data_IF_108623922104
#
_entry.id   IF_108623922104
#
_cell.length_a   1.000
_cell.length_b   1.000
_cell.length_c   1.000
_cell.angle_alpha   90.00
_cell.angle_beta   90.00
_cell.angle_gamma   90.00
#
_symmetry.space_group_name_H-M   'P 1'
#
loop_
_entity.id
_entity.type
_entity.pdbx_description
1 polymer ?
#
# COMPACT_ATOMS: atom_id res chain seq x y z
N UNK A 1 -7.84 -0.12 -3.85
CA UNK A 1 -8.57 0.52 -4.38
C UNK A 1 -7.90 -0.32 -5.82
N UNK A 2 -8.83 -0.57 -6.52
CA UNK A 2 -8.63 -0.90 -8.05
C UNK A 2 -8.97 -0.12 -9.32
N UNK A 3 -8.41 0.44 -9.98
CA UNK A 3 -8.85 1.75 -10.76
C UNK A 3 -7.96 1.53 -12.20
N UNK A 4 -8.58 1.23 -13.71
CA UNK A 4 -8.06 0.87 -14.49
C UNK A 4 -7.14 2.02 -15.36
N UNK A 5 -7.42 3.31 -14.49
CA UNK A 5 -6.67 4.66 -14.63
C UNK A 5 -5.50 5.22 -13.65
N UNK A 6 -4.65 4.60 -13.51
CA UNK A 6 -3.23 5.61 -13.13
C UNK A 6 -3.39 6.66 -12.14
N UNK A 7 -4.46 8.01 -13.09
CA UNK A 7 -4.43 9.40 -12.33
C UNK A 7 -5.80 9.39 -11.11
N UNK A 8 -6.53 8.20 -11.53
CA UNK A 8 -7.80 8.05 -10.28
C UNK A 8 -7.17 7.51 -9.14
N UNK A 9 -6.23 6.68 -9.17
CA UNK A 9 -5.96 6.00 -7.94
C UNK A 9 -4.99 7.01 -7.28
N UNK A 10 -4.66 7.90 -8.17
CA UNK A 10 -3.60 8.98 -7.03
C UNK A 10 -4.54 10.16 -6.54
N UNK A 11 -5.24 10.32 -7.50
CA UNK A 11 -6.55 11.20 -6.75
C UNK A 11 -7.25 10.54 -5.77
N UNK A 12 -7.64 9.30 -5.38
CA UNK A 12 -8.27 8.63 -4.48
C UNK A 12 -7.62 8.84 -3.00
N UNK A 13 -6.00 8.74 -3.40
CA UNK A 13 -5.33 8.34 -2.58
C UNK A 13 -4.94 10.00 -1.78
N UNK A 14 -5.23 10.82 -2.31
CA UNK A 14 -5.09 12.56 -2.27
C UNK A 14 -5.91 12.68 -1.45
N UNK A 15 -7.30 11.77 -1.39
CA UNK A 15 -8.30 12.38 -0.75
C UNK A 15 -8.37 11.58 1.12
N UNK A 16 -7.66 11.01 0.79
CA UNK A 16 -7.59 9.53 2.04
C UNK A 16 -6.08 9.73 3.00
N UNK A 17 -5.11 10.21 2.11
CA UNK A 17 -3.56 10.33 2.88
C UNK A 17 -3.38 10.88 4.14
N UNK A 18 -4.48 12.28 4.07
CA UNK A 18 -4.19 12.93 5.56
C UNK A 18 -5.27 12.86 7.00
N UNK A 19 -5.84 11.44 6.22
CA UNK A 19 -7.02 10.71 7.30
C UNK A 19 -6.09 10.44 8.31
N UNK A 20 -6.68 10.02 9.51
CA UNK A 20 -6.29 9.09 10.84
C UNK A 20 -6.32 7.60 10.37
N UNK A 21 -6.97 7.34 9.37
CA UNK A 21 -7.10 6.06 9.22
C UNK A 21 -5.90 5.18 9.14
N UNK A 22 -5.89 4.20 9.90
CA UNK A 22 -4.78 3.35 10.76
C UNK A 22 -4.07 2.89 9.62
N UNK A 23 -4.74 2.35 7.75
CA UNK A 23 -4.00 1.83 7.27
C UNK A 23 -4.35 2.50 5.78
N UNK A 24 -3.96 2.73 4.56
CA UNK A 24 -4.16 2.75 3.26
C UNK A 24 -3.46 2.34 1.83
N UNK A 25 -4.11 1.39 1.60
CA UNK A 25 -3.74 0.34 0.74
C UNK A 25 -4.12 0.52 -0.66
N UNK A 26 -3.61 0.45 -2.00
CA UNK A 26 -3.31 0.68 -2.83
C UNK A 26 -3.34 -0.97 -3.85
N UNK A 27 -4.00 -1.51 -4.17
CA UNK A 27 -4.06 -2.46 -5.32
C UNK A 27 -3.59 -2.33 -6.52
N UNK A 28 -2.54 -3.29 -6.95
CA UNK A 28 -2.16 -3.17 -8.43
C UNK A 28 -0.71 -3.77 -8.56
N UNK A 29 -0.11 -3.45 -9.71
CA UNK A 29 1.09 -4.15 -9.95
C UNK A 29 1.88 -3.19 -9.15
N UNK A 30 3.48 -3.57 -8.92
CA UNK A 30 4.36 -2.76 -8.60
C UNK A 30 4.67 -1.28 -9.29
N UNK A 31 4.55 -1.49 -10.71
CA UNK A 31 4.44 -0.38 -11.71
C UNK A 31 3.61 0.46 -11.38
N UNK A 32 2.22 0.12 -11.65
CA UNK A 32 1.32 1.09 -11.34
C UNK A 32 0.82 1.84 -10.06
N UNK A 33 1.46 1.23 -8.91
CA UNK A 33 2.06 1.73 -7.64
C UNK A 33 2.76 2.93 -7.90
N UNK A 34 3.81 2.82 -8.38
CA UNK A 34 4.70 3.48 -8.34
C UNK A 34 4.70 4.57 -9.19
N UNK A 35 3.93 4.89 -10.37
CA UNK A 35 3.63 6.15 -11.37
C UNK A 35 1.92 6.43 -10.11
N UNK A 36 1.31 5.93 -9.25
CA UNK A 36 0.64 6.44 -8.70
C UNK A 36 1.43 7.34 -7.52
N UNK A 37 2.36 6.69 -6.92
CA UNK A 37 2.93 7.76 -5.79
C UNK A 37 4.25 8.70 -6.88
N UNK A 38 4.62 8.74 -7.89
CA UNK A 38 5.42 9.51 -8.19
C UNK A 38 4.23 10.83 -8.99
N UNK A 39 2.62 10.34 -9.18
CA UNK A 39 2.13 11.81 -9.23
C UNK A 39 1.70 12.16 -7.65
N UNK A 40 1.58 11.78 -6.88
CA UNK A 40 2.01 12.18 -5.28
C UNK A 40 2.41 13.01 -4.82
N UNK A 41 3.55 12.62 -5.49
CA UNK A 41 5.27 13.49 -5.03
C UNK A 41 5.17 14.67 -6.07
N UNK A 42 4.54 14.73 -7.24
CA UNK A 42 4.94 15.89 -7.95
C UNK A 42 3.76 16.92 -7.41
N UNK A 43 2.39 16.16 -6.97
CA UNK A 43 1.35 17.27 -6.28
C UNK A 43 1.68 17.71 -4.98
N UNK A 44 3.33 17.56 -4.63
CA UNK A 44 3.78 17.91 -3.31
C UNK A 44 3.60 17.08 -1.63
N UNK A 45 3.38 15.98 -1.73
CA UNK A 45 2.87 15.05 -1.14
C UNK A 45 4.52 14.33 -0.13
N UNK A 46 4.66 15.06 1.15
CA UNK A 46 6.08 14.34 1.38
C UNK A 46 5.96 13.03 1.27
N UNK A 47 7.56 12.67 1.41
CA UNK A 47 7.94 11.11 1.52
C UNK A 47 7.68 9.99 3.34
N UNK A 48 7.33 11.71 3.60
CA UNK A 48 6.51 10.75 5.28
C UNK A 48 4.84 10.30 5.08
N UNK A 49 4.42 11.39 4.09
CA UNK A 49 2.80 11.26 4.13
C UNK A 49 2.22 9.94 3.11
N UNK A 50 3.73 9.36 2.26
CA UNK A 50 3.67 8.82 0.93
C UNK A 50 4.04 7.35 1.87
N UNK A 51 4.64 7.48 2.59
CA UNK A 51 5.46 6.20 3.75
C UNK A 51 3.98 5.48 4.44
N UNK A 52 3.22 6.25 4.49
CA UNK A 52 2.12 5.58 5.01
C UNK A 52 0.81 4.57 4.28
N UNK A 53 1.19 4.48 2.86
CA UNK A 53 0.46 3.69 1.97
C UNK A 53 1.03 2.73 1.59
N UNK A 54 0.55 1.58 1.50
CA UNK A 54 1.04 0.06 1.48
C UNK A 54 1.03 0.16 0.04
N UNK A 55 1.61 0.01 -0.65
CA UNK A 55 1.42 0.13 -2.07
C UNK A 55 2.26 -0.99 -2.83
N UNK A 56 2.60 -2.06 -3.84
CA UNK A 56 0.66 -2.90 -3.46
C UNK A 56 0.97 -3.50 -1.96
N UNK A 57 -0.42 -3.26 -1.94
CA UNK A 57 -1.07 -3.91 -0.70
C UNK A 57 -0.71 -5.42 -0.56
N UNK A 58 -0.66 -5.69 0.44
CA UNK A 58 -0.68 -7.47 0.45
C UNK A 58 0.55 -7.84 1.41
N UNK A 59 0.79 -9.38 1.96
CA UNK A 59 1.94 -9.67 2.39
C UNK A 59 2.45 -10.53 1.06
N UNK A 60 3.53 -10.95 0.90
CA UNK A 60 3.94 -12.20 -0.04
C UNK A 60 3.77 -13.82 0.39
N UNK A 61 2.70 -14.04 0.40
CA UNK A 61 2.48 -15.59 0.73
C UNK A 61 1.91 -16.18 -0.67
N UNK A 62 2.71 -15.55 -1.89
CA UNK A 62 3.11 -16.43 -3.41
C UNK A 62 2.13 -16.60 -3.93
N UNK A 63 0.65 -16.57 -3.83
CA UNK A 63 -0.32 -17.03 -4.27
C UNK A 63 -1.50 -15.82 -5.26
N UNK A 64 -1.52 -16.52 -6.29
CA UNK A 64 -2.15 -15.06 -7.53
C UNK A 64 -3.01 -15.29 -7.27
N UNK A 65 -4.37 -16.27 -6.69
CA UNK A 65 -5.80 -16.30 -7.04
C UNK A 65 -6.42 -15.34 -5.98
N UNK A 66 -8.07 -14.82 -6.41
CA UNK A 66 -8.65 -13.76 -5.32
C UNK A 66 -9.02 -14.27 -3.98
N UNK A 67 -8.68 -15.45 -3.85
CA UNK A 67 -8.57 -15.68 -2.28
C UNK A 67 -7.87 -15.90 -1.68
N UNK A 68 -6.63 -15.81 -2.36
CA UNK A 68 -5.08 -15.69 -1.94
C UNK A 68 -4.24 -14.30 -1.95
N UNK A 69 -4.94 -13.45 -2.49
CA UNK A 69 -5.07 -12.23 -2.51
C UNK A 69 -5.75 -11.57 -1.48
N UNK A 70 -7.05 -12.27 -1.24
CA UNK A 70 -7.69 -11.15 -0.04
C UNK A 70 -7.36 -11.73 1.15
N UNK A 71 -6.36 -13.17 1.67
CA UNK A 71 -6.46 -13.58 2.50
C UNK A 71 -4.60 -12.55 3.06
N UNK A 72 -3.78 -12.44 1.58
CA UNK A 72 -2.76 -11.90 1.65
C UNK A 72 -2.81 -10.12 2.41
N UNK A 73 -4.02 -9.41 1.63
CA UNK A 73 -4.22 -8.21 2.29
C UNK A 73 -4.73 -8.24 4.03
N UNK A 74 -5.44 -9.05 4.05
CA UNK A 74 -6.14 -9.20 5.29
C UNK A 74 -5.46 -9.24 6.93
N UNK A 75 -4.26 -10.31 6.13
CA UNK A 75 -3.01 -10.51 6.91
C UNK A 75 -1.83 -9.02 7.78
N UNK A 76 -2.26 -8.47 6.59
CA UNK A 76 -1.43 -7.34 6.03
C UNK A 76 -1.52 -6.38 7.04
N UNK A 77 -3.50 -6.15 6.89
CA UNK A 77 -4.05 -4.97 7.99
C UNK A 77 -4.05 -5.61 9.17
N UNK A 78 -4.44 -7.09 9.52
CA UNK A 78 -3.81 -7.17 10.97
C UNK A 78 -2.62 -7.48 11.68
N UNK A 79 -1.20 -7.59 10.34
CA UNK A 79 -0.04 -7.13 11.11
C UNK A 79 0.24 -5.62 11.73
N UNK A 80 -0.32 -4.82 10.24
CA UNK A 80 -0.86 -3.65 10.46
C UNK A 80 -0.93 -2.86 12.52
N UNK A 81 -2.42 -3.87 12.26
CA UNK A 81 -3.28 -2.97 13.74
C UNK A 81 -2.20 -3.94 15.02
N UNK A 82 -1.55 -5.00 14.65
CA UNK A 82 -0.73 -5.72 16.03
C UNK A 82 0.64 -5.23 16.07
N UNK A 83 1.18 -4.48 14.99
CA UNK A 83 2.45 -3.93 14.94
C UNK A 83 3.53 -4.94 14.66
N UNK A 84 3.19 -6.07 14.04
CA UNK A 84 3.52 -7.50 14.04
C UNK A 84 4.68 -7.17 13.02
N UNK A 85 5.82 -8.03 12.85
CA UNK A 85 7.15 -8.09 12.18
C UNK A 85 6.87 -9.00 10.80
N UNK A 86 6.55 -8.50 9.54
CA UNK A 86 5.89 -9.71 8.64
C UNK A 86 6.53 -9.09 7.53
N UNK A 87 6.77 -9.94 6.65
CA UNK A 87 7.55 -9.98 5.26
C UNK A 87 6.56 -8.87 4.09
N UNK A 88 6.90 -7.86 3.87
CA UNK A 88 5.28 -7.15 2.53
C UNK A 88 5.97 -7.69 1.44
N UNK A 89 5.47 -7.34 0.48
CA UNK A 89 5.65 -7.57 -1.34
C UNK A 89 5.94 -6.13 -1.75
N UNK A 90 5.59 -5.37 -0.91
CA UNK A 90 6.34 -3.49 -1.43
C UNK A 90 7.54 -3.41 -1.22
N UNK A 91 8.83 -3.70 -1.52
CA UNK A 91 9.79 -2.89 -2.01
C UNK A 91 11.11 -3.09 -1.06
N UNK A 92 12.24 -3.80 -1.76
CA UNK A 92 13.61 -3.76 -1.52
C UNK A 92 13.82 -3.42 0.09
N UNK A 93 13.60 -3.42 1.15
CA UNK A 93 13.73 -3.15 2.34
C UNK A 93 13.86 -4.96 3.20
N UNK A 94 14.73 -5.27 3.55
CA UNK A 94 14.61 -6.59 4.20
C UNK A 94 14.44 -5.96 5.35
N UNK A 95 13.16 -6.31 6.40
CA UNK A 95 13.06 -5.31 7.27
C UNK A 95 12.04 -4.21 7.53
N UNK A 96 10.64 -4.40 7.16
CA UNK A 96 9.87 -3.52 7.59
C UNK A 96 9.33 -3.94 8.58
N UNK A 97 9.87 -3.17 9.78
CA UNK A 97 9.28 -3.29 11.16
C UNK A 97 7.78 -2.63 10.84
N UNK A 98 6.91 -3.06 10.90
CA UNK A 98 5.61 -2.28 10.96
C UNK A 98 5.36 -1.14 12.03
N UNK A 99 5.90 -0.32 11.94
CA UNK A 99 5.99 1.10 13.31
C UNK A 99 4.54 0.88 13.70
N UNK A 100 4.91 1.07 15.13
CA UNK A 100 3.62 1.20 16.07
C UNK A 100 3.32 2.91 16.14
#
# INVERSE_FOLDING_TARGET
>A
MITTDHIFDAAAIRQVIDSPAPYIGMIGSRAQCQIALDHLRTDGQTEDTLARVYAPIGLDLGGPTPGEIAVAILAEIIAVRRAAVVRCAHAGRIECLVRG
#
